data_IF_595312638271
#
_entry.id   IF_595312638271
#
_cell.length_a   1.000
_cell.length_b   1.000
_cell.length_c   1.000
_cell.angle_alpha   90.00
_cell.angle_beta   90.00
_cell.angle_gamma   90.00
#
_symmetry.space_group_name_H-M   'P 1'
#
loop_
_entity.id
_entity.type
_entity.pdbx_description
1 polymer ?
2 polymer ?
3 non-polymer ?
4 non-polymer ?
5 non-polymer ?
6 non-polymer ?
7 water ?
#
# COMPACT_ATOMS: atom_id res chain seq x y z
N UNK A 1 2.71 -12.42 -7.32
CA UNK A 1 3.62 -12.71 -6.21
C UNK A 1 4.36 -14.02 -6.45
N UNK A 2 5.70 -14.00 -6.42
CA UNK A 2 6.60 -15.16 -6.58
C UNK A 2 7.13 -15.60 -5.21
N UNK A 3 7.00 -16.89 -4.89
CA UNK A 3 7.57 -17.51 -3.70
C UNK A 3 6.90 -17.14 -2.39
N UNK A 4 5.64 -16.73 -2.47
CA UNK A 4 4.84 -16.39 -1.29
C UNK A 4 3.92 -17.53 -0.94
N UNK A 5 2.79 -17.22 -0.31
CA UNK A 5 1.76 -18.19 0.04
C UNK A 5 0.41 -17.52 -0.17
N UNK A 6 -0.67 -18.30 -0.10
CA UNK A 6 -2.02 -17.77 -0.22
C UNK A 6 -2.26 -16.94 1.05
N UNK A 7 -2.82 -15.74 0.89
CA UNK A 7 -3.17 -14.96 2.07
C UNK A 7 -4.48 -15.56 2.59
N UNK A 8 -4.51 -16.14 3.82
CA UNK A 8 -5.79 -16.73 4.28
C UNK A 8 -6.90 -15.68 4.16
N UNK A 9 -8.06 -16.10 3.62
CA UNK A 9 -9.23 -15.23 3.38
C UNK A 9 -9.51 -14.33 4.60
N UNK A 10 -9.51 -13.02 4.36
CA UNK A 10 -9.76 -12.02 5.40
C UNK A 10 -8.53 -11.55 6.15
N UNK A 11 -7.35 -12.14 5.87
CA UNK A 11 -6.12 -11.69 6.54
C UNK A 11 -5.42 -10.50 5.82
N UNK A 12 -5.85 -10.16 4.57
CA UNK A 12 -5.36 -9.01 3.80
C UNK A 12 -6.62 -8.14 3.52
N UNK A 13 -7.37 -7.66 4.55
CA UNK A 13 -8.67 -7.04 4.24
C UNK A 13 -8.65 -5.68 3.58
N UNK A 14 -7.47 -5.07 3.48
CA UNK A 14 -7.29 -3.76 2.84
C UNK A 14 -6.91 -3.91 1.35
N UNK A 15 -6.62 -5.15 0.93
CA UNK A 15 -6.24 -5.38 -0.46
C UNK A 15 -7.40 -5.01 -1.40
N UNK A 16 -7.07 -4.28 -2.47
CA UNK A 16 -8.04 -3.91 -3.50
C UNK A 16 -7.62 -4.59 -4.83
N UNK A 17 -8.60 -4.97 -5.63
CA UNK A 17 -8.39 -5.47 -6.99
C UNK A 17 -8.97 -4.42 -7.91
N UNK A 18 -8.17 -3.90 -8.82
CA UNK A 18 -8.64 -2.94 -9.82
C UNK A 18 -8.89 -3.66 -11.12
N UNK A 19 -10.06 -3.40 -11.70
CA UNK A 19 -10.52 -3.97 -12.97
C UNK A 19 -10.86 -2.89 -13.99
N UNK A 20 -10.62 -3.19 -15.28
CA UNK A 20 -10.99 -2.30 -16.39
C UNK A 20 -11.73 -3.19 -17.37
N UNK A 21 -13.01 -2.85 -17.63
CA UNK A 21 -13.88 -3.66 -18.50
C UNK A 21 -13.94 -5.12 -17.97
N UNK A 22 -13.89 -5.28 -16.64
CA UNK A 22 -13.95 -6.58 -15.99
C UNK A 22 -12.64 -7.36 -15.94
N UNK A 23 -11.57 -6.84 -16.57
CA UNK A 23 -10.29 -7.52 -16.61
C UNK A 23 -9.34 -6.99 -15.53
N UNK A 24 -8.52 -7.89 -15.00
CA UNK A 24 -7.51 -7.57 -13.99
C UNK A 24 -6.56 -6.50 -14.51
N UNK A 25 -6.43 -5.42 -13.73
CA UNK A 25 -5.52 -4.33 -14.10
C UNK A 25 -4.34 -4.23 -13.12
N UNK A 26 -4.66 -4.04 -11.82
CA UNK A 26 -3.65 -3.73 -10.79
C UNK A 26 -4.26 -4.01 -9.43
N UNK A 27 -3.45 -3.84 -8.41
CA UNK A 27 -3.92 -3.90 -7.04
C UNK A 27 -4.03 -2.46 -6.53
N UNK A 28 -4.39 -2.35 -5.25
CA UNK A 28 -4.52 -1.09 -4.53
C UNK A 28 -4.68 -1.37 -3.06
N UNK A 29 -4.72 -0.31 -2.26
CA UNK A 29 -4.86 -0.44 -0.79
C UNK A 29 -5.96 0.51 -0.31
N UNK A 30 -6.94 -0.03 0.40
CA UNK A 30 -8.01 0.77 0.97
C UNK A 30 -7.40 1.50 2.19
N UNK A 31 -7.58 2.85 2.28
CA UNK A 31 -7.03 3.55 3.47
C UNK A 31 -8.14 4.17 4.37
N UNK A 32 -9.40 4.17 3.88
CA UNK A 32 -10.61 4.55 4.65
C UNK A 32 -11.81 4.08 3.81
N UNK A 33 -13.07 4.44 4.13
CA UNK A 33 -14.18 3.86 3.36
C UNK A 33 -14.32 4.36 1.91
N UNK A 34 -13.66 5.45 1.54
CA UNK A 34 -13.88 5.91 0.18
C UNK A 34 -12.58 6.10 -0.64
N UNK A 35 -11.40 6.01 -0.01
CA UNK A 35 -10.12 6.27 -0.70
C UNK A 35 -9.24 5.04 -0.82
N UNK A 36 -8.63 4.88 -2.00
CA UNK A 36 -7.73 3.76 -2.32
C UNK A 36 -6.44 4.31 -2.85
N UNK A 37 -5.29 3.75 -2.40
CA UNK A 37 -4.00 4.19 -2.91
C UNK A 37 -3.52 3.11 -3.90
N UNK A 38 -3.03 3.54 -5.07
CA UNK A 38 -2.52 2.57 -6.03
C UNK A 38 -1.27 3.17 -6.71
N UNK A 39 -0.86 2.60 -7.85
CA UNK A 39 0.29 3.10 -8.60
C UNK A 39 -0.15 3.93 -9.80
N UNK A 40 0.50 5.09 -10.01
CA UNK A 40 0.16 5.96 -11.15
C UNK A 40 0.26 5.20 -12.49
N UNK A 41 1.27 4.31 -12.62
CA UNK A 41 1.55 3.62 -13.89
C UNK A 41 0.44 2.69 -14.34
N UNK A 42 -0.45 2.25 -13.41
CA UNK A 42 -1.59 1.41 -13.74
C UNK A 42 -2.56 2.11 -14.70
N UNK A 43 -2.50 3.46 -14.78
CA UNK A 43 -3.44 4.27 -15.55
C UNK A 43 -2.86 4.81 -16.87
N UNK A 44 -1.61 4.44 -17.20
CA UNK A 44 -0.93 4.90 -18.42
C UNK A 44 -1.69 4.59 -19.70
N UNK A 45 -2.36 3.44 -19.75
CA UNK A 45 -3.01 2.98 -20.97
C UNK A 45 -4.54 2.97 -20.92
N UNK A 46 -5.14 3.64 -19.92
CA UNK A 46 -6.61 3.67 -19.78
C UNK A 46 -7.25 4.64 -20.78
N UNK A 47 -8.26 4.15 -21.50
CA UNK A 47 -9.07 4.95 -22.43
C UNK A 47 -10.52 4.95 -21.88
N UNK A 48 -10.93 3.81 -21.29
CA UNK A 48 -12.26 3.58 -20.71
C UNK A 48 -12.28 3.93 -19.22
N UNK A 49 -12.12 5.23 -18.92
CA UNK A 49 -12.12 5.78 -17.56
C UNK A 49 -13.39 5.49 -16.78
N UNK A 50 -14.53 5.31 -17.47
CA UNK A 50 -15.83 5.00 -16.85
C UNK A 50 -16.00 3.51 -16.50
N UNK A 51 -15.09 2.66 -16.99
CA UNK A 51 -15.19 1.22 -16.77
C UNK A 51 -14.15 0.70 -15.76
N UNK A 52 -13.63 1.62 -14.91
CA UNK A 52 -12.64 1.31 -13.87
C UNK A 52 -13.41 0.97 -12.58
N UNK A 53 -13.18 -0.24 -12.05
CA UNK A 53 -13.88 -0.77 -10.88
C UNK A 53 -12.87 -1.20 -9.84
N UNK A 54 -13.15 -0.91 -8.54
CA UNK A 54 -12.34 -1.40 -7.43
C UNK A 54 -13.16 -2.48 -6.73
N UNK A 55 -12.54 -3.60 -6.37
CA UNK A 55 -13.24 -4.65 -5.66
C UNK A 55 -12.52 -4.82 -4.32
N UNK A 56 -13.29 -4.76 -3.22
CA UNK A 56 -12.83 -4.98 -1.85
C UNK A 56 -13.38 -6.32 -1.36
N UNK A 57 -12.72 -6.95 -0.39
CA UNK A 57 -13.20 -8.22 0.16
C UNK A 57 -13.01 -9.38 -0.81
N UNK A 58 -12.18 -9.15 -1.84
CA UNK A 58 -11.89 -10.21 -2.82
C UNK A 58 -10.90 -11.20 -2.26
N UNK A 59 -11.00 -12.49 -2.68
CA UNK A 59 -10.02 -13.48 -2.23
C UNK A 59 -9.75 -14.43 -3.39
N UNK A 60 -10.78 -15.12 -3.84
CA UNK A 60 -10.67 -16.13 -4.91
C UNK A 60 -11.44 -15.60 -6.11
N UNK A 61 -10.75 -15.38 -7.23
CA UNK A 61 -11.31 -14.82 -8.47
C UNK A 61 -12.27 -15.77 -9.20
N UNK A 62 -12.29 -17.04 -8.81
CA UNK A 62 -13.12 -18.02 -9.53
C UNK A 62 -14.54 -18.16 -8.95
N UNK A 63 -14.77 -17.62 -7.75
CA UNK A 63 -16.06 -17.78 -7.06
C UNK A 63 -16.50 -16.48 -6.43
N UNK A 64 -17.82 -16.26 -6.35
CA UNK A 64 -18.42 -15.12 -5.65
C UNK A 64 -18.91 -15.68 -4.32
N UNK A 65 -18.35 -15.21 -3.19
CA UNK A 65 -18.81 -15.75 -1.91
C UNK A 65 -19.67 -14.77 -1.09
N UNK A 66 -19.93 -13.58 -1.63
CA UNK A 66 -20.78 -12.59 -0.97
C UNK A 66 -20.04 -11.55 -0.13
N UNK A 67 -18.74 -11.75 0.09
CA UNK A 67 -17.94 -10.75 0.86
C UNK A 67 -17.37 -9.66 -0.05
N UNK A 68 -17.42 -9.86 -1.38
CA UNK A 68 -16.89 -8.90 -2.35
C UNK A 68 -17.77 -7.67 -2.39
N UNK A 69 -17.15 -6.49 -2.56
CA UNK A 69 -17.90 -5.25 -2.72
C UNK A 69 -17.24 -4.51 -3.86
N UNK A 70 -18.01 -4.20 -4.92
CA UNK A 70 -17.49 -3.50 -6.11
C UNK A 70 -17.94 -2.06 -6.09
N UNK A 71 -17.03 -1.17 -6.48
CA UNK A 71 -17.32 0.24 -6.57
C UNK A 71 -16.68 0.82 -7.80
N UNK A 72 -17.40 1.73 -8.45
CA UNK A 72 -16.85 2.48 -9.59
C UNK A 72 -15.82 3.46 -9.02
N UNK A 73 -14.74 3.69 -9.76
CA UNK A 73 -13.73 4.65 -9.36
C UNK A 73 -14.18 5.99 -9.95
N UNK A 74 -14.51 6.96 -9.08
CA UNK A 74 -14.99 8.27 -9.51
C UNK A 74 -13.85 9.18 -9.96
N UNK A 75 -12.69 9.05 -9.31
CA UNK A 75 -11.55 9.91 -9.62
C UNK A 75 -10.24 9.19 -9.41
N UNK A 76 -9.27 9.50 -10.26
CA UNK A 76 -7.92 8.98 -10.18
C UNK A 76 -7.04 10.22 -10.11
N UNK A 77 -6.34 10.41 -8.99
CA UNK A 77 -5.50 11.60 -8.78
C UNK A 77 -4.04 11.20 -8.82
N UNK A 78 -3.28 11.85 -9.70
CA UNK A 78 -1.88 11.53 -9.90
C UNK A 78 -0.98 12.77 -9.66
N UNK A 79 0.22 12.63 -9.05
CA UNK A 79 1.08 13.83 -8.85
C UNK A 79 1.50 14.42 -10.19
N UNK A 80 1.58 15.75 -10.26
CA UNK A 80 2.03 16.45 -11.49
C UNK A 80 3.43 16.01 -11.93
N UNK A 81 4.25 15.58 -10.95
CA UNK A 81 5.65 15.16 -11.19
C UNK A 81 5.77 13.77 -11.87
N UNK A 82 4.68 12.97 -11.84
CA UNK A 82 4.68 11.66 -12.49
C UNK A 82 4.65 11.85 -14.02
N UNK A 83 5.52 11.12 -14.72
CA UNK A 83 5.57 11.14 -16.18
C UNK A 83 5.17 9.76 -16.74
N UNK A 84 4.08 9.66 -17.54
CA UNK A 84 3.69 8.35 -18.09
C UNK A 84 4.83 7.63 -18.82
N UNK A 85 4.94 6.33 -18.59
CA UNK A 85 5.98 5.50 -19.18
C UNK A 85 7.28 5.50 -18.41
N UNK A 86 7.31 6.19 -17.26
CA UNK A 86 8.51 6.24 -16.41
C UNK A 86 8.14 5.68 -15.03
N UNK A 87 9.11 5.68 -14.10
CA UNK A 87 8.93 5.05 -12.78
C UNK A 87 8.82 5.99 -11.58
N UNK A 88 9.34 7.22 -11.68
CA UNK A 88 9.33 8.12 -10.51
C UNK A 88 7.94 8.63 -10.13
N UNK A 89 7.70 8.86 -8.81
CA UNK A 89 6.42 9.35 -8.27
C UNK A 89 5.25 8.43 -8.66
N UNK A 90 5.46 7.12 -8.50
CA UNK A 90 4.50 6.12 -8.94
C UNK A 90 3.41 5.88 -7.89
N UNK A 91 2.48 6.85 -7.81
CA UNK A 91 1.39 6.84 -6.84
C UNK A 91 0.12 7.42 -7.41
N UNK A 92 -1.02 6.85 -7.04
CA UNK A 92 -2.32 7.36 -7.46
C UNK A 92 -3.25 7.27 -6.27
N UNK A 93 -4.09 8.28 -6.15
CA UNK A 93 -5.10 8.32 -5.08
C UNK A 93 -6.48 8.23 -5.77
N UNK A 94 -7.26 7.21 -5.43
CA UNK A 94 -8.53 6.89 -6.08
C UNK A 94 -9.69 7.15 -5.15
N UNK A 95 -10.68 7.91 -5.65
CA UNK A 95 -11.89 8.19 -4.88
C UNK A 95 -12.97 7.23 -5.39
N UNK A 96 -13.57 6.46 -4.49
CA UNK A 96 -14.65 5.55 -4.90
C UNK A 96 -15.95 6.33 -5.07
N UNK A 97 -16.82 5.88 -6.00
CA UNK A 97 -18.08 6.60 -6.26
C UNK A 97 -19.02 6.58 -5.03
N UNK A 98 -18.98 5.49 -4.25
CA UNK A 98 -19.76 5.31 -3.04
C UNK A 98 -18.83 4.58 -2.03
N UNK A 99 -18.92 4.89 -0.74
CA UNK A 99 -18.02 4.18 0.21
C UNK A 99 -18.25 2.68 0.25
N UNK A 100 -17.19 1.92 0.57
CA UNK A 100 -17.35 0.49 0.85
C UNK A 100 -17.87 0.42 2.28
N UNK A 101 -18.50 -0.69 2.62
CA UNK A 101 -19.02 -0.94 3.97
C UNK A 101 -17.94 -1.77 4.71
N UNK A 102 -17.45 -1.28 5.87
CA UNK A 102 -16.44 -2.06 6.57
C UNK A 102 -17.06 -3.30 7.18
N UNK A 103 -16.34 -4.41 7.03
CA UNK A 103 -16.80 -5.71 7.55
C UNK A 103 -15.57 -6.49 8.02
N UNK A 104 -15.75 -7.75 8.48
CA UNK A 104 -14.59 -8.56 8.85
C UNK A 104 -13.66 -8.76 7.65
N UNK A 105 -14.20 -8.64 6.42
CA UNK A 105 -13.42 -8.87 5.20
C UNK A 105 -12.98 -7.60 4.44
N UNK A 106 -13.45 -6.41 4.89
CA UNK A 106 -13.12 -5.15 4.22
C UNK A 106 -12.71 -4.15 5.33
N UNK A 107 -11.41 -3.88 5.44
CA UNK A 107 -10.87 -3.01 6.51
C UNK A 107 -9.75 -2.16 5.92
N UNK A 108 -9.71 -0.85 6.23
CA UNK A 108 -8.64 -0.02 5.68
C UNK A 108 -7.29 -0.30 6.35
N UNK A 109 -6.23 -0.07 5.62
CA UNK A 109 -4.88 -0.08 6.18
C UNK A 109 -4.60 1.32 6.71
N UNK A 110 -3.86 1.46 7.86
CA UNK A 110 -3.62 2.83 8.34
C UNK A 110 -2.66 3.58 7.45
N UNK A 111 -3.04 4.79 7.02
CA UNK A 111 -2.08 5.65 6.30
C UNK A 111 -1.31 6.35 7.46
N UNK A 112 -0.02 6.11 7.66
CA UNK A 112 0.66 6.72 8.83
C UNK A 112 0.97 8.19 8.67
N UNK A 113 1.35 8.88 9.78
CA UNK A 113 1.86 10.25 9.69
C UNK A 113 3.26 10.16 9.10
N UNK A 114 3.72 11.23 8.44
CA UNK A 114 5.04 11.21 7.81
C UNK A 114 6.18 10.94 8.81
N UNK A 115 6.23 11.69 9.91
CA UNK A 115 7.29 11.57 10.94
C UNK A 115 7.39 10.16 11.49
N UNK A 116 6.24 9.60 11.87
CA UNK A 116 6.14 8.23 12.36
C UNK A 116 6.67 7.25 11.30
N UNK A 117 6.27 7.47 10.03
CA UNK A 117 6.70 6.58 8.96
C UNK A 117 8.23 6.65 8.71
N UNK A 118 8.79 7.85 8.64
CA UNK A 118 10.23 8.02 8.39
C UNK A 118 11.10 7.64 9.60
N UNK A 119 10.68 7.99 10.82
CA UNK A 119 11.46 7.73 12.05
C UNK A 119 11.34 6.32 12.59
N UNK A 120 10.19 5.65 12.38
CA UNK A 120 9.95 4.35 12.98
C UNK A 120 9.69 3.25 11.97
N UNK A 121 8.64 3.42 11.13
CA UNK A 121 8.26 2.35 10.18
C UNK A 121 9.34 2.00 9.19
N UNK A 122 10.11 3.02 8.75
CA UNK A 122 11.21 2.86 7.78
C UNK A 122 12.32 1.90 8.29
N UNK A 123 12.36 1.64 9.62
CA UNK A 123 13.36 0.76 10.25
C UNK A 123 12.80 -0.59 10.66
N UNK A 124 11.51 -0.86 10.36
CA UNK A 124 10.93 -2.18 10.60
C UNK A 124 11.42 -2.98 9.37
N UNK A 125 12.25 -4.00 9.61
CA UNK A 125 12.87 -4.75 8.51
C UNK A 125 11.89 -5.43 7.55
N UNK A 126 10.99 -6.28 8.04
CA UNK A 126 10.07 -7.03 7.21
C UNK A 126 8.69 -6.41 7.08
N UNK A 127 8.14 -6.52 5.87
CA UNK A 127 6.78 -6.05 5.57
C UNK A 127 6.16 -7.00 4.58
N UNK A 128 4.82 -6.97 4.49
CA UNK A 128 4.06 -7.86 3.60
C UNK A 128 3.67 -7.16 2.31
N UNK A 129 3.81 -7.89 1.20
CA UNK A 129 3.42 -7.44 -0.14
C UNK A 129 2.43 -8.47 -0.64
N UNK A 130 1.37 -8.02 -1.34
CA UNK A 130 0.30 -8.94 -1.73
C UNK A 130 -0.33 -8.59 -3.08
N UNK A 131 -0.96 -9.59 -3.69
CA UNK A 131 -1.63 -9.39 -4.97
C UNK A 131 -1.97 -10.66 -5.71
N UNK A 132 -2.77 -10.50 -6.78
CA UNK A 132 -3.20 -11.61 -7.65
C UNK A 132 -2.32 -11.62 -8.92
N UNK A 133 -1.10 -11.10 -8.78
CA UNK A 133 -0.14 -10.97 -9.88
C UNK A 133 0.48 -12.30 -10.28
N UNK A 134 1.40 -12.25 -11.26
CA UNK A 134 2.05 -13.47 -11.78
C UNK A 134 2.75 -14.23 -10.68
N UNK A 135 2.57 -15.56 -10.68
CA UNK A 135 3.18 -16.50 -9.71
C UNK A 135 4.64 -16.80 -10.04
N UNK A 136 5.03 -16.50 -11.29
CA UNK A 136 6.36 -16.74 -11.84
C UNK A 136 6.63 -15.72 -12.89
N UNK A 137 7.90 -15.45 -13.16
CA UNK A 137 8.28 -14.56 -14.26
C UNK A 137 7.78 -15.25 -15.55
N UNK A 138 6.99 -14.51 -16.38
CA UNK A 138 6.41 -15.00 -17.64
C UNK A 138 5.45 -16.19 -17.40
N UNK A 139 4.82 -16.18 -16.23
CA UNK A 139 3.87 -17.20 -15.79
C UNK A 139 2.45 -16.70 -15.61
N UNK A 140 1.57 -17.62 -15.21
CA UNK A 140 0.15 -17.36 -14.98
C UNK A 140 -0.02 -16.51 -13.71
N UNK A 141 -1.14 -15.78 -13.65
CA UNK A 141 -1.49 -14.98 -12.46
C UNK A 141 -2.22 -15.88 -11.47
N UNK A 142 -2.33 -15.44 -10.19
CA UNK A 142 -2.99 -16.21 -9.14
C UNK A 142 -4.50 -16.07 -9.11
N UNK A 143 -5.23 -17.17 -8.79
CA UNK A 143 -6.68 -17.13 -8.61
C UNK A 143 -7.01 -16.72 -7.17
N UNK A 144 -6.13 -17.07 -6.22
CA UNK A 144 -6.29 -16.70 -4.82
C UNK A 144 -5.24 -15.61 -4.47
N UNK A 145 -5.64 -14.65 -3.63
CA UNK A 145 -4.74 -13.58 -3.20
C UNK A 145 -3.50 -14.16 -2.55
N UNK A 146 -2.32 -13.69 -2.98
CA UNK A 146 -1.03 -14.16 -2.47
C UNK A 146 -0.37 -13.09 -1.60
N UNK A 147 0.47 -13.51 -0.64
CA UNK A 147 1.18 -12.59 0.25
C UNK A 147 2.61 -13.08 0.44
N UNK A 148 3.52 -12.14 0.64
CA UNK A 148 4.94 -12.40 0.80
C UNK A 148 5.57 -11.43 1.79
N UNK A 149 6.43 -11.97 2.65
CA UNK A 149 7.19 -11.18 3.63
C UNK A 149 8.52 -10.83 2.99
N UNK A 150 8.84 -9.54 2.91
CA UNK A 150 10.06 -9.03 2.28
C UNK A 150 10.83 -8.08 3.19
N UNK A 151 12.19 -8.15 3.18
CA UNK A 151 12.98 -7.19 3.97
C UNK A 151 13.28 -5.93 3.15
N UNK A 152 13.29 -4.79 3.82
CA UNK A 152 13.55 -3.51 3.20
C UNK A 152 15.07 -3.24 3.26
N UNK A 153 15.60 -2.63 2.20
CA UNK A 153 17.01 -2.29 2.13
C UNK A 153 17.22 -0.79 2.08
N UNK A 154 18.37 -0.31 2.58
CA UNK A 154 18.75 1.10 2.41
C UNK A 154 19.14 1.18 0.93
N UNK A 155 18.82 2.30 0.26
CA UNK A 155 19.07 2.48 -1.18
C UNK A 155 20.55 2.28 -1.56
N UNK A 156 21.50 2.78 -0.73
CA UNK A 156 22.95 2.59 -0.92
C UNK A 156 23.24 1.09 -0.98
N UNK A 157 22.69 0.31 -0.01
CA UNK A 157 22.82 -1.15 0.04
C UNK A 157 22.16 -1.83 -1.16
N UNK A 158 20.99 -1.33 -1.64
CA UNK A 158 20.28 -1.89 -2.80
C UNK A 158 21.12 -1.73 -4.09
N UNK A 159 21.69 -0.54 -4.30
CA UNK A 159 22.52 -0.22 -5.47
C UNK A 159 23.83 -1.04 -5.48
N UNK A 160 24.43 -1.22 -4.30
CA UNK A 160 25.68 -1.96 -4.11
C UNK A 160 25.53 -3.47 -4.31
N UNK A 161 24.44 -4.08 -3.80
CA UNK A 161 24.24 -5.54 -3.95
C UNK A 161 23.32 -5.88 -5.14
N UNK A 162 23.29 -5.00 -6.17
CA UNK A 162 22.53 -5.20 -7.40
C UNK A 162 23.43 -5.26 -8.63
N UNK A 163 23.18 -6.26 -9.50
CA UNK A 163 23.92 -6.47 -10.73
C UNK A 163 23.52 -5.41 -11.76
N UNK A 164 24.53 -4.71 -12.33
CA UNK A 164 24.33 -3.67 -13.35
C UNK A 164 23.84 -4.31 -14.65
N UNK A 165 22.76 -3.73 -15.24
CA UNK A 165 22.15 -4.25 -16.47
C UNK A 165 22.26 -3.30 -17.66
N UNK A 166 22.27 -2.00 -17.40
CA UNK A 166 22.34 -0.97 -18.45
C UNK A 166 20.94 -0.49 -18.79
N UNK A 167 20.75 0.85 -18.81
CA UNK A 167 19.47 1.56 -19.06
C UNK A 167 18.44 1.27 -17.93
N UNK A 168 18.93 0.72 -16.79
CA UNK A 168 18.15 0.40 -15.59
C UNK A 168 17.81 1.72 -14.88
N UNK A 169 16.51 1.97 -14.53
CA UNK A 169 16.18 3.26 -13.88
C UNK A 169 16.86 3.49 -12.54
N UNK A 170 17.08 4.78 -12.20
CA UNK A 170 17.68 5.19 -10.92
C UNK A 170 16.66 4.93 -9.79
N UNK A 171 17.15 4.66 -8.57
CA UNK A 171 16.32 4.47 -7.39
C UNK A 171 16.37 5.81 -6.66
N UNK A 172 15.28 6.58 -6.75
CA UNK A 172 15.16 7.94 -6.21
C UNK A 172 14.75 7.94 -4.74
N UNK A 173 14.68 9.13 -4.14
CA UNK A 173 14.20 9.31 -2.76
C UNK A 173 12.67 9.02 -2.64
N UNK A 174 11.97 8.84 -3.78
CA UNK A 174 10.53 8.53 -3.81
C UNK A 174 10.29 7.03 -3.96
N UNK A 175 11.37 6.24 -3.78
CA UNK A 175 11.33 4.78 -3.90
C UNK A 175 12.12 4.12 -2.78
N UNK A 176 11.96 2.81 -2.64
CA UNK A 176 12.82 1.95 -1.81
C UNK A 176 12.82 0.55 -2.38
N UNK A 177 13.90 -0.21 -2.10
CA UNK A 177 14.04 -1.60 -2.50
C UNK A 177 13.61 -2.50 -1.36
N UNK A 178 13.00 -3.64 -1.71
CA UNK A 178 12.62 -4.66 -0.75
C UNK A 178 12.58 -5.98 -1.46
N UNK A 179 13.00 -7.02 -0.77
CA UNK A 179 12.99 -8.36 -1.33
C UNK A 179 14.29 -9.12 -1.16
N UNK A 180 14.56 -10.01 -2.13
CA UNK A 180 15.70 -10.92 -2.13
C UNK A 180 16.37 -10.92 -3.50
N UNK A 181 17.72 -10.95 -3.51
CA UNK A 181 18.51 -10.97 -4.75
C UNK A 181 18.88 -12.39 -5.24
N UNK A 182 18.37 -13.45 -4.57
CA UNK A 182 18.70 -14.84 -4.91
C UNK A 182 17.69 -15.54 -5.87
N UNK A 183 16.82 -14.75 -6.52
CA UNK A 183 15.83 -15.23 -7.47
C UNK A 183 14.70 -16.09 -6.91
N UNK A 184 14.42 -15.95 -5.61
CA UNK A 184 13.40 -16.79 -4.98
C UNK A 184 12.05 -16.13 -4.75
N UNK A 185 12.06 -14.88 -4.24
CA UNK A 185 10.84 -14.21 -3.80
C UNK A 185 10.75 -12.76 -4.24
N UNK A 186 9.57 -12.34 -4.74
CA UNK A 186 9.35 -10.96 -5.19
C UNK A 186 7.87 -10.75 -5.52
N UNK A 187 7.46 -9.48 -5.68
CA UNK A 187 6.13 -9.18 -6.20
C UNK A 187 6.36 -9.29 -7.73
N UNK A 188 5.31 -9.20 -8.53
CA UNK A 188 5.44 -9.38 -9.99
C UNK A 188 4.43 -8.49 -10.73
N UNK A 189 4.39 -8.63 -12.08
CA UNK A 189 3.45 -7.92 -12.93
C UNK A 189 2.06 -8.30 -12.44
N UNK A 190 1.18 -7.32 -12.40
CA UNK A 190 -0.17 -7.58 -11.95
C UNK A 190 -0.34 -7.30 -10.47
N UNK A 191 0.76 -7.29 -9.68
CA UNK A 191 0.70 -6.93 -8.25
C UNK A 191 0.82 -5.40 -8.09
N UNK A 192 1.28 -4.72 -9.15
CA UNK A 192 1.48 -3.27 -9.17
C UNK A 192 0.31 -2.55 -8.51
N UNK A 193 0.61 -1.55 -7.67
CA UNK A 193 -0.38 -0.75 -6.97
C UNK A 193 -0.78 -1.33 -5.62
N UNK A 194 -0.47 -2.61 -5.39
CA UNK A 194 -0.79 -3.28 -4.16
C UNK A 194 0.00 -2.77 -2.96
N UNK A 195 -0.43 -3.17 -1.75
CA UNK A 195 0.26 -2.70 -0.53
C UNK A 195 1.59 -3.38 -0.20
N UNK A 196 2.47 -2.61 0.43
CA UNK A 196 3.68 -3.02 1.14
C UNK A 196 3.27 -2.49 2.55
N UNK A 197 2.81 -3.42 3.42
CA UNK A 197 2.20 -3.16 4.74
C UNK A 197 3.18 -3.50 5.86
N UNK A 198 3.34 -2.58 6.83
CA UNK A 198 4.33 -2.75 7.88
C UNK A 198 3.63 -2.80 9.23
N UNK A 199 3.94 -3.82 10.04
CA UNK A 199 3.40 -4.00 11.38
C UNK A 199 4.25 -3.25 12.41
N UNK A 200 3.57 -2.56 13.32
CA UNK A 200 4.24 -1.88 14.43
C UNK A 200 3.31 -1.83 15.61
N UNK A 201 3.72 -2.47 16.73
CA UNK A 201 2.98 -2.53 17.98
C UNK A 201 1.47 -2.87 17.83
N UNK A 202 1.20 -3.95 17.09
CA UNK A 202 -0.13 -4.52 16.96
C UNK A 202 -0.99 -3.91 15.87
N UNK A 203 -0.44 -2.99 15.06
CA UNK A 203 -1.21 -2.32 14.00
C UNK A 203 -0.44 -2.28 12.68
N UNK A 204 -1.14 -2.42 11.54
CA UNK A 204 -0.51 -2.38 10.22
C UNK A 204 -0.68 -1.02 9.53
N UNK A 205 0.38 -0.59 8.81
CA UNK A 205 0.47 0.72 8.15
C UNK A 205 0.92 0.61 6.71
N UNK A 206 0.44 1.53 5.86
CA UNK A 206 0.88 1.60 4.48
C UNK A 206 2.25 2.28 4.38
N UNK A 207 3.28 1.54 3.95
CA UNK A 207 4.62 2.14 3.75
C UNK A 207 5.10 2.13 2.29
N UNK A 208 4.56 1.22 1.48
CA UNK A 208 4.99 1.19 0.08
C UNK A 208 3.87 0.78 -0.86
N UNK A 209 4.11 0.98 -2.16
CA UNK A 209 3.21 0.56 -3.22
C UNK A 209 4.04 -0.29 -4.20
N UNK A 210 3.53 -1.48 -4.56
CA UNK A 210 4.22 -2.32 -5.56
C UNK A 210 4.38 -1.45 -6.83
N UNK A 211 5.63 -1.20 -7.25
CA UNK A 211 5.86 -0.27 -8.36
C UNK A 211 6.55 -0.88 -9.60
N UNK A 212 7.83 -1.28 -9.48
CA UNK A 212 8.61 -1.79 -10.63
C UNK A 212 9.77 -2.74 -10.23
N UNK A 213 10.38 -3.34 -11.23
CA UNK A 213 11.49 -4.28 -11.07
C UNK A 213 11.99 -4.71 -12.43
N UNK A 214 13.07 -5.50 -12.46
CA UNK A 214 13.66 -5.97 -13.72
C UNK A 214 13.51 -7.46 -13.75
N UNK A 215 12.36 -7.93 -14.24
CA UNK A 215 12.03 -9.35 -14.25
C UNK A 215 11.68 -9.79 -12.84
N UNK A 216 10.64 -10.63 -12.69
CA UNK A 216 10.19 -11.08 -11.37
C UNK A 216 11.11 -12.11 -10.75
N UNK A 217 11.62 -11.78 -9.53
CA UNK A 217 12.53 -12.61 -8.75
C UNK A 217 13.76 -13.03 -9.60
N UNK A 218 14.40 -12.05 -10.23
CA UNK A 218 15.60 -12.35 -11.02
C UNK A 218 16.79 -12.11 -10.14
N UNK A 219 17.81 -12.98 -10.26
CA UNK A 219 19.05 -12.94 -9.49
C UNK A 219 19.71 -11.57 -9.63
N UNK A 220 20.15 -11.02 -8.50
CA UNK A 220 20.81 -9.72 -8.45
C UNK A 220 19.88 -8.54 -8.45
N UNK A 221 18.54 -8.77 -8.36
CA UNK A 221 17.56 -7.70 -8.39
C UNK A 221 16.55 -7.79 -7.26
N UNK A 222 16.06 -6.62 -6.81
CA UNK A 222 15.05 -6.51 -5.75
C UNK A 222 13.79 -5.87 -6.34
N UNK A 223 12.67 -5.95 -5.63
CA UNK A 223 11.46 -5.24 -6.03
C UNK A 223 11.62 -3.79 -5.63
N UNK A 224 11.07 -2.86 -6.41
CA UNK A 224 11.14 -1.41 -6.13
C UNK A 224 9.71 -0.94 -5.81
N UNK A 225 9.59 -0.22 -4.69
CA UNK A 225 8.30 0.22 -4.14
C UNK A 225 8.27 1.73 -3.99
N UNK A 226 7.09 2.35 -4.23
CA UNK A 226 6.94 3.80 -4.07
C UNK A 226 7.03 4.08 -2.57
N UNK A 227 7.85 5.08 -2.19
CA UNK A 227 8.07 5.42 -0.77
C UNK A 227 6.92 6.31 -0.32
N UNK A 228 5.87 5.67 0.22
CA UNK A 228 4.61 6.36 0.59
C UNK A 228 4.80 7.57 1.55
N UNK A 229 5.77 7.50 2.48
CA UNK A 229 6.02 8.58 3.45
C UNK A 229 6.23 9.96 2.77
N UNK A 230 6.79 9.97 1.55
CA UNK A 230 7.02 11.21 0.79
C UNK A 230 5.70 11.90 0.37
N UNK A 231 4.57 11.13 0.38
CA UNK A 231 3.27 11.60 -0.12
C UNK A 231 2.17 11.81 0.92
N UNK A 232 2.45 11.55 2.21
CA UNK A 232 1.42 11.69 3.25
C UNK A 232 0.69 13.03 3.19
N UNK A 233 1.44 14.14 3.20
CA UNK A 233 0.85 15.50 3.21
C UNK A 233 0.03 15.72 1.93
N UNK A 234 0.58 15.26 0.79
CA UNK A 234 -0.06 15.34 -0.52
C UNK A 234 -1.41 14.61 -0.52
N UNK A 235 -1.43 13.37 0.02
CA UNK A 235 -2.63 12.52 0.11
C UNK A 235 -3.66 13.15 1.06
N UNK A 236 -3.22 13.54 2.28
CA UNK A 236 -4.13 14.13 3.27
C UNK A 236 -4.84 15.36 2.74
N UNK A 237 -4.11 16.24 2.06
CA UNK A 237 -4.69 17.47 1.50
C UNK A 237 -5.76 17.13 0.46
N UNK A 238 -5.47 16.18 -0.43
CA UNK A 238 -6.44 15.76 -1.46
C UNK A 238 -7.67 15.12 -0.86
N UNK A 239 -7.50 14.33 0.22
CA UNK A 239 -8.66 13.68 0.85
C UNK A 239 -9.61 14.69 1.53
N UNK A 240 -9.10 15.89 1.85
CA UNK A 240 -9.92 16.95 2.45
C UNK A 240 -10.58 17.84 1.36
N UNK A 241 -10.31 17.57 0.07
CA UNK A 241 -10.85 18.38 -1.03
C UNK A 241 -12.10 17.81 -1.68
N UNK A 242 -12.95 18.71 -2.24
CA UNK A 242 -14.19 18.35 -2.91
C UNK A 242 -13.91 17.67 -4.26
N UNK A 243 -14.70 16.65 -4.66
CA UNK A 243 -14.52 16.05 -6.00
C UNK A 243 -14.67 17.11 -7.12
N UNK A 244 -13.94 16.90 -8.24
CA UNK A 244 -13.92 17.75 -9.43
C UNK A 244 -14.42 16.94 -10.62
N UNK A 245 -15.16 17.54 -11.59
CA UNK A 245 -15.62 16.75 -12.75
C UNK A 245 -14.45 16.09 -13.51
N UNK A 246 -14.70 14.96 -14.15
CA UNK A 246 -13.68 14.22 -14.88
C UNK A 246 -12.97 13.22 -13.97
N UNK A 247 -12.67 12.03 -14.49
CA UNK A 247 -12.02 10.99 -13.68
C UNK A 247 -10.56 11.34 -13.36
N UNK A 248 -9.74 11.61 -14.38
CA UNK A 248 -8.34 11.89 -14.12
C UNK A 248 -8.07 13.31 -13.63
N UNK A 249 -7.31 13.43 -12.55
CA UNK A 249 -6.90 14.73 -12.01
C UNK A 249 -5.37 14.73 -11.75
N UNK A 250 -4.65 15.69 -12.34
CA UNK A 250 -3.23 15.83 -12.05
C UNK A 250 -3.14 16.91 -10.98
N UNK A 251 -2.55 16.58 -9.83
CA UNK A 251 -2.49 17.53 -8.72
C UNK A 251 -1.05 17.90 -8.45
N UNK A 252 -0.75 19.19 -8.18
CA UNK A 252 0.67 19.57 -7.98
C UNK A 252 1.34 18.79 -6.86
N UNK A 253 2.59 18.41 -7.09
CA UNK A 253 3.42 17.76 -6.08
C UNK A 253 4.70 18.59 -6.01
N UNK A 254 5.17 19.03 -4.82
CA UNK A 254 4.63 18.78 -3.47
C UNK A 254 3.26 19.42 -3.16
N UNK B 1 12.59 13.56 21.82
CA UNK B 1 12.02 12.38 22.46
C UNK B 1 11.40 11.45 21.42
N UNK B 2 10.59 12.00 20.49
CA UNK B 2 9.92 11.22 19.43
C UNK B 2 10.88 10.49 18.52
N UNK B 3 12.07 11.07 18.31
CA UNK B 3 13.14 10.49 17.48
C UNK B 3 13.62 9.15 18.06
N UNK B 4 13.72 9.05 19.41
CA UNK B 4 14.17 7.86 20.12
C UNK B 4 13.01 6.95 20.58
N UNK B 5 12.96 5.70 20.02
CA UNK B 5 11.96 4.65 20.30
C UNK B 5 10.49 5.15 20.18
N UNK B 6 10.24 6.05 19.21
CA UNK B 6 8.94 6.66 18.93
C UNK B 6 8.39 7.45 20.15
N UNK B 7 9.31 7.89 21.01
CA UNK B 7 9.02 8.60 22.26
C UNK B 7 8.22 7.76 23.23
N UNK B 8 8.23 6.44 23.01
CA UNK B 8 7.44 5.47 23.79
C UNK B 8 5.99 5.35 23.32
N UNK B 9 5.58 6.12 22.29
CA UNK B 9 4.18 6.09 21.76
C UNK B 9 3.87 4.81 21.00
N UNK B 10 2.64 4.30 21.12
CA UNK B 10 2.23 3.13 20.34
C UNK B 10 2.04 3.51 18.87
N UNK B 11 1.53 4.74 18.62
CA UNK B 11 1.28 5.25 17.27
C UNK B 11 2.05 6.52 16.98
N UNK B 12 1.42 7.70 17.03
CA UNK B 12 2.04 8.96 16.65
C UNK B 12 2.64 9.72 17.81
N UNK B 13 3.74 10.43 17.55
CA UNK B 13 4.44 11.18 18.58
C UNK B 13 4.66 12.63 18.16
N UNK B 14 4.37 13.58 19.07
CA UNK B 14 4.58 15.01 18.85
C UNK B 14 5.51 15.59 19.91
N UNK B 15 6.63 16.19 19.46
CA UNK B 15 7.62 16.83 20.34
C UNK B 15 7.13 18.22 20.72
N UNK B 16 7.34 18.61 21.99
CA UNK B 16 6.99 19.94 22.47
C UNK B 16 8.19 20.59 23.18
N UNK B 17 8.07 21.90 23.50
CA UNK B 17 9.12 22.70 24.14
C UNK B 17 9.66 22.01 25.39
N UNK B 18 10.97 21.81 25.41
CA UNK B 18 11.67 21.14 26.50
C UNK B 18 11.52 19.64 26.46
N UNK B 19 11.32 19.02 27.64
CA UNK B 19 11.17 17.57 27.80
C UNK B 19 9.69 17.11 27.70
N UNK B 20 8.86 17.85 26.92
CA UNK B 20 7.44 17.56 26.72
C UNK B 20 7.14 16.78 25.43
N UNK B 21 6.34 15.70 25.54
CA UNK B 21 5.98 14.82 24.44
C UNK B 21 4.49 14.48 24.53
N UNK B 22 3.78 14.47 23.40
CA UNK B 22 2.37 14.07 23.41
C UNK B 22 2.21 12.96 22.38
N UNK B 23 1.66 11.81 22.81
CA UNK B 23 1.37 10.71 21.87
C UNK B 23 -0.01 10.98 21.33
N UNK B 24 -0.27 10.50 20.12
CA UNK B 24 -1.57 10.66 19.51
C UNK B 24 -1.88 9.36 18.79
N UNK B 25 -3.12 9.23 18.32
CA UNK B 25 -3.59 8.03 17.65
C UNK B 25 -4.22 8.42 16.34
N UNK B 26 -4.33 7.44 15.44
CA UNK B 26 -5.03 7.59 14.17
C UNK B 26 -6.55 7.71 14.53
N UNK B 27 -7.36 8.26 13.59
CA UNK B 27 -8.83 8.29 13.76
C UNK B 27 -9.29 6.86 14.01
N UNK B 28 -10.36 6.69 14.79
CA UNK B 28 -10.89 5.37 15.12
C UNK B 28 -10.19 4.75 16.32
N UNK B 29 -9.29 5.53 16.97
CA UNK B 29 -8.59 5.13 18.19
C UNK B 29 -8.57 6.28 19.19
N UNK B 30 -8.50 5.95 20.50
CA UNK B 30 -8.32 6.96 21.55
C UNK B 30 -7.10 6.59 22.38
N UNK B 31 -6.43 7.60 22.90
CA UNK B 31 -5.24 7.44 23.72
C UNK B 31 -5.64 7.05 25.16
N UNK B 32 -4.99 6.02 25.72
CA UNK B 32 -5.27 5.58 27.09
C UNK B 32 -4.67 6.58 28.09
N UNK B 33 -5.07 6.44 29.38
CA UNK B 33 -4.56 7.34 30.45
C UNK B 33 -3.05 7.19 30.68
N UNK B 34 -2.45 6.07 30.20
CA UNK B 34 -0.98 5.90 30.28
C UNK B 34 -0.25 6.92 29.38
N UNK B 35 -1.01 7.55 28.47
CA UNK B 35 -0.50 8.57 27.55
C UNK B 35 0.31 8.04 26.39
N UNK B 36 0.35 6.70 26.20
CA UNK B 36 1.14 6.08 25.11
C UNK B 36 0.31 5.12 24.23
N UNK B 37 -0.60 4.35 24.86
CA UNK B 37 -1.37 3.31 24.19
C UNK B 37 -2.59 3.85 23.45
N UNK B 38 -2.96 3.17 22.34
CA UNK B 38 -4.13 3.51 21.52
C UNK B 38 -5.10 2.36 21.57
N UNK B 39 -6.36 2.67 21.80
CA UNK B 39 -7.39 1.64 21.84
C UNK B 39 -8.48 1.96 20.79
N UNK B 40 -9.02 0.94 20.08
CA UNK B 40 -10.06 1.22 19.07
C UNK B 40 -11.32 1.82 19.67
N UNK B 41 -11.91 2.80 18.97
CA UNK B 41 -13.20 3.43 19.35
C UNK B 41 -14.32 2.97 18.41
N UNK B 42 -13.93 2.30 17.32
CA UNK B 42 -14.85 1.82 16.28
C UNK B 42 -14.74 0.31 16.10
N UNK B 43 -15.73 -0.27 15.40
CA UNK B 43 -15.80 -1.69 15.17
C UNK B 43 -14.66 -2.16 14.25
N UNK B 44 -14.34 -1.37 13.20
CA UNK B 44 -13.31 -1.73 12.21
C UNK B 44 -12.19 -0.68 12.14
N UNK B 45 -11.35 -0.58 13.19
CA UNK B 45 -10.25 0.41 13.15
C UNK B 45 -9.25 0.04 12.04
N UNK B 46 -8.55 1.01 11.46
CA UNK B 46 -7.56 0.70 10.43
C UNK B 46 -6.43 -0.18 10.97
N UNK B 47 -5.86 -0.99 10.08
CA UNK B 47 -4.66 -1.76 10.37
C UNK B 47 -4.79 -2.89 11.35
N UNK B 48 -6.03 -3.31 11.67
CA UNK B 48 -6.31 -4.48 12.53
C UNK B 48 -7.07 -5.50 11.69
N UNK B 49 -6.78 -6.78 11.93
CA UNK B 49 -7.37 -7.88 11.15
C UNK B 49 -8.44 -8.58 11.97
N UNK B 50 -9.74 -8.28 11.70
CA UNK B 50 -10.82 -8.84 12.53
C UNK B 50 -10.81 -10.34 12.80
N UNK B 51 -10.59 -11.18 11.79
CA UNK B 51 -10.61 -12.64 12.01
C UNK B 51 -9.47 -13.08 12.97
N UNK B 52 -8.38 -12.31 13.04
CA UNK B 52 -7.27 -12.58 13.94
C UNK B 52 -7.51 -11.97 15.34
N UNK B 53 -8.17 -10.80 15.40
CA UNK B 53 -8.52 -10.11 16.66
C UNK B 53 -9.56 -10.89 17.46
N UNK B 54 -10.57 -11.44 16.75
CA UNK B 54 -11.68 -12.21 17.31
C UNK B 54 -11.27 -13.62 17.78
N UNK B 55 -10.08 -14.11 17.33
CA UNK B 55 -9.52 -15.41 17.71
C UNK B 55 -9.11 -15.46 19.19
X LIG C 1 -2.98 -10.11 -15.98
X LIG C 1 -1.95 -8.97 -15.82
X LIG C 1 -2.56 -7.98 -14.81
X LIG C 1 -0.67 -9.52 -15.19
X LIG C 1 -1.49 -8.37 -17.18
X LIG C 1 -2.69 -7.96 -18.05
X LIG C 1 -2.32 -7.26 -19.25
X LIG C 1 -0.59 -7.21 -17.05
X LIG C 1 0.68 -7.22 -17.53
X LIG C 1 1.14 -8.11 -18.24
X LIG C 1 1.54 -6.04 -17.19
X LIG C 1 2.40 -5.38 -18.09
X LIG C 1 3.15 -4.26 -17.68
X LIG C 1 3.06 -3.78 -16.36
X LIG C 1 2.21 -4.47 -15.46
X LIG C 1 1.44 -5.57 -15.87
X LIG C 1 1.99 -4.04 -14.04
X LIG C 1 2.17 -4.81 -13.11
X LIG C 1 1.59 -2.79 -13.84
X LIG C 1 3.87 -2.59 -15.93
X LIG C 1 3.57 -1.38 -16.59
X LIG C 1 4.21 -0.17 -16.28
X LIG C 1 5.11 -0.17 -15.21
X LIG C 1 5.40 -1.34 -14.53
X LIG C 1 4.79 -2.52 -14.87
X LIG C 1 5.23 -3.73 -14.11
X LIG C 1 5.33 -4.82 -14.63
X LIG C 1 5.42 -3.55 -12.77
X LIG C 1 6.17 -4.30 -11.92
X LIG C 1 6.00 -4.16 -10.52
X LIG C 1 6.83 -4.81 -9.60
X LIG C 1 7.84 -5.66 -10.05
X LIG C 1 8.01 -5.89 -11.44
X LIG C 1 7.18 -5.19 -12.34
X LIG C 1 8.98 -6.77 -11.93
X LIG C 1 9.79 -7.43 -11.01
X LIG C 1 9.63 -7.26 -9.66
X LIG C 1 8.70 -6.38 -9.19
X LIG C 1 8.66 -6.25 -7.85
X LIG C 1 5.63 1.03 -14.94
X LIG C 1 6.48 1.17 -13.75
X LIG D 1 -14.42 -14.11 -5.07
X LIG E 1 -20.67 2.30 -7.05
X LIG E 1 -21.42 1.72 -5.93
X LIG E 1 -21.47 3.31 -7.69
X LIG E 1 -19.44 2.88 -6.64
X LIG E 1 -20.42 1.23 -8.02
X LIG F 1 -8.74 0.55 -21.89
X LIG F 1 -9.75 1.51 -22.24
X LIG F 1 -8.31 0.78 -20.51
X LIG F 1 -7.59 0.73 -22.79
X LIG F 1 -9.27 -0.80 -22.04
X LIG G 1 16.98 -3.24 -8.98
X LIG G 1 15.61 -2.81 -8.72
X LIG G 1 17.87 -2.10 -8.83
X LIG G 1 17.33 -4.29 -8.02
X LIG G 1 17.04 -3.74 -10.36
X LIG H 1 -7.39 8.85 7.00
X LIG H 1 -7.84 8.32 8.29
X LIG H 1 -8.37 9.84 6.53
X LIG H 1 -6.09 9.49 7.15
X LIG H 1 -7.28 7.79 6.02
X LIG I 1 -1.95 -4.05 -17.12
X LIG I 1 -1.90 -4.84 -15.93
X LIG I 1 -1.57 -2.60 -16.85
X LIG I 1 -0.84 -2.08 -17.97
X LIG I 1 -0.78 -2.45 -15.57
X LIG I 1 0.06 -1.31 -15.56
X LIG J 1 -2.51 9.56 -16.82
X LIG J 1 -1.23 9.66 -16.19
X LIG J 1 -2.40 8.99 -18.21
X LIG J 1 -3.71 8.77 -18.75
X LIG J 1 -1.62 9.89 -19.14
X LIG J 1 -1.00 9.14 -20.16
X LIG K 1 -1.61 -9.65 7.41
X LIG K 1 -1.76 -9.31 6.04
X LIG K 1 -0.99 -11.01 7.62
X LIG K 1 -0.98 -11.33 9.02
X LIG K 1 -1.71 -12.09 6.84
X LIG K 1 -1.30 -13.39 7.25
#
# INVERSE_FOLDING_TARGET
IVGGKVCPKGECPWQVLLLVNGAQLCGGTLINTIWVVSAAHCFDKIKNWRNLIAVLGEHDLSEHDGDEQSRRVAQVIIPSTYVPGTTNHDIALLRLHQPVVLTDHVVPLCLPERTFSERTLAFVRFSLVSGWGQLLDRGATALELMVLNVPRLMTQDCLQQSRKVGDSPNITEYMFCAGYSDGSKDSCKGDSGGPHATHYRGTWYLTGIVSWGQGCATVGHFGVYTRVSQYIEWLQKLMRSEPRPGVLLRAPFP
ICVNENGGCEQYCSDHTGTKRSCRCHEGYSLLADGVSCTPTVEYPCGKIPILEKR
1NK C1 C2 C3 C4 C5 C6 O7 N8 C9 O10 C11 C12 C13 C14 C15 C16 C17 O18 O19 C20 C21 C22 C23 N24 C25 C26 O27 N28 C29 C30 C31 C32 C33 C34 C35 C36 N37 C38 N39 O40 C41
CA CA
SO4 S O1 O2 O3 O4
SO4 S O1 O2 O3 O4
SO4 S O1 O2 O3 O4
SO4 S O1 O2 O3 O4
GOL C1 O1 C2 O2 C3 O3
GOL C1 O1 C2 O2 C3 O3
GOL C1 O1 C2 O2 C3 O3
#
